data_IF_163276444940
#
_entry.id   IF_163276444940
#
_cell.length_a   1.000
_cell.length_b   1.000
_cell.length_c   1.000
_cell.angle_alpha   90.00
_cell.angle_beta   90.00
_cell.angle_gamma   90.00
#
_symmetry.space_group_name_H-M   'P 1'
#
loop_
_entity.id
_entity.type
_entity.pdbx_description
1 polymer ?
#
# COMPACT_ATOMS: atom_id res chain seq x y z
N UNK A 1 -15.39 6.36 -6.41
CA UNK A 1 -14.29 6.05 -8.08
C UNK A 1 -13.35 4.73 -7.43
N UNK A 2 -13.94 3.68 -7.74
CA UNK A 2 -13.12 2.56 -7.62
C UNK A 2 -12.08 2.31 -9.02
N UNK A 3 -12.42 3.97 -9.59
CA UNK A 3 -11.23 3.68 -11.15
C UNK A 3 -9.67 4.30 -10.81
N UNK A 4 -9.96 4.49 -9.51
CA UNK A 4 -8.04 5.06 -9.00
C UNK A 4 -7.48 3.77 -8.19
N UNK A 5 -8.33 2.87 -7.89
CA UNK A 5 -7.89 1.82 -6.78
C UNK A 5 -7.54 1.17 -8.64
N UNK A 6 -8.51 0.50 -9.74
CA UNK A 6 -8.42 -0.17 -10.32
C UNK A 6 -6.88 0.23 -11.15
N UNK A 7 -6.87 1.67 -11.45
CA UNK A 7 -5.71 1.83 -12.24
C UNK A 7 -4.28 1.95 -11.11
N UNK A 8 -4.40 1.81 -10.31
CA UNK A 8 -3.42 1.21 -9.36
C UNK A 8 -2.61 0.23 -9.16
N UNK A 9 -4.09 -1.19 -9.45
CA UNK A 9 -3.49 -2.35 -9.59
C UNK A 9 -3.34 -2.85 -10.99
N UNK A 10 -3.78 -2.12 -11.55
CA UNK A 10 -3.29 -2.46 -13.07
C UNK A 10 -1.95 -2.70 -13.86
N UNK A 11 -1.86 -2.70 -14.67
CA UNK A 11 -1.24 -3.40 -15.65
C UNK A 11 -0.03 -1.94 -16.84
N UNK A 12 -1.24 -0.76 -15.61
CA UNK A 12 -0.57 0.74 -16.97
C UNK A 12 1.23 0.48 -16.43
N UNK A 13 1.97 1.05 -17.31
CA UNK A 13 3.45 0.99 -17.16
C UNK A 13 3.34 2.98 -16.10
N UNK A 14 2.60 3.61 -16.55
CA UNK A 14 2.80 4.70 -15.69
C UNK A 14 0.78 4.94 -14.99
N UNK A 15 1.46 4.82 -13.71
CA UNK A 15 0.29 5.07 -12.70
C UNK A 15 -0.09 6.44 -12.27
N UNK A 16 -0.36 7.55 -13.16
CA UNK A 16 -0.68 8.79 -12.88
C UNK A 16 -2.05 8.83 -13.26
N UNK A 17 -3.11 9.95 -12.67
CA UNK A 17 -4.11 10.09 -12.76
C UNK A 17 -4.61 9.94 -14.14
N UNK A 18 -3.88 10.75 -15.01
CA UNK A 18 -4.43 10.71 -16.32
C UNK A 18 -4.29 9.69 -17.26
N UNK A 19 -3.40 8.80 -16.82
CA UNK A 19 -3.03 7.41 -17.73
C UNK A 19 -4.39 6.54 -16.83
N UNK A 20 -5.01 6.58 -15.98
CA UNK A 20 -5.63 5.82 -15.30
C UNK A 20 -7.14 6.16 -15.63
N UNK A 21 -7.58 7.29 -15.74
CA UNK A 21 -8.59 8.28 -16.39
C UNK A 21 -9.26 7.71 -17.76
N UNK A 22 -8.18 7.68 -18.27
CA UNK A 22 -8.22 7.31 -20.00
C UNK A 22 -8.99 5.92 -20.35
N UNK A 23 -7.63 4.77 -19.49
CA UNK A 23 -8.23 3.71 -19.47
C UNK A 23 -9.44 3.68 -18.58
N UNK A 24 -9.65 4.10 -17.35
CA UNK A 24 -11.48 4.07 -17.33
C UNK A 24 -12.12 4.63 -17.65
N UNK A 25 -12.06 5.53 -19.05
CA UNK A 25 -13.09 6.01 -19.88
C UNK A 25 -13.71 6.92 -18.70
N UNK A 26 -12.89 7.43 -17.68
CA UNK A 26 -13.45 8.92 -16.97
C UNK A 26 -12.68 9.99 -17.35
N UNK A 27 -13.23 11.37 -17.46
CA UNK A 27 -13.13 12.63 -17.19
C UNK A 27 -11.61 12.82 -16.42
N UNK A 28 -10.12 12.98 -17.05
CA UNK A 28 -8.94 13.03 -16.94
C UNK A 28 -9.81 14.38 -14.91
N UNK A 29 -10.41 15.02 -15.30
CA UNK A 29 -10.20 16.59 -14.37
C UNK A 29 -11.43 15.52 -13.42
N UNK A 30 -11.97 15.08 -13.43
CA UNK A 30 -12.92 14.13 -12.13
C UNK A 30 -11.71 13.59 -11.57
N UNK A 31 -11.04 12.77 -12.11
CA UNK A 31 -10.23 11.99 -11.10
C UNK A 31 -8.69 12.82 -10.62
N UNK A 32 -8.10 13.99 -10.97
CA UNK A 32 -7.52 14.90 -10.64
C UNK A 32 -8.34 15.53 -9.42
N UNK A 33 -9.62 16.31 -9.42
CA UNK A 33 -10.80 16.68 -8.33
C UNK A 33 -10.47 15.49 -7.42
N UNK A 34 -11.40 14.50 -7.63
CA UNK A 34 -11.45 13.40 -6.32
C UNK A 34 -9.97 13.24 -5.37
N UNK A 35 -8.76 12.84 -6.16
CA UNK A 35 -7.82 13.39 -5.45
C UNK A 35 -7.24 14.78 -4.37
N UNK A 36 -7.54 15.65 -5.19
CA UNK A 36 -6.62 17.18 -5.20
C UNK A 36 -8.12 17.72 -4.27
N UNK A 37 -9.57 17.80 -4.06
CA UNK A 37 -9.94 18.40 -3.87
C UNK A 37 -11.16 18.24 -2.96
N UNK A 38 -11.24 16.98 -2.80
CA UNK A 38 -12.07 16.16 -1.73
C UNK A 38 -11.41 16.07 -0.46
N UNK A 39 -12.07 15.75 0.60
CA UNK A 39 -11.54 16.11 1.95
C UNK A 39 -11.83 14.77 2.01
N UNK A 40 -10.46 13.88 2.77
CA UNK A 40 -10.18 12.64 2.79
C UNK A 40 -9.99 12.34 4.55
N UNK A 41 -10.98 11.82 5.04
CA UNK A 41 -10.95 11.10 6.05
C UNK A 41 -10.05 10.18 6.91
N UNK A 42 -8.69 10.38 6.41
CA UNK A 42 -6.99 9.41 6.35
C UNK A 42 -7.55 8.40 7.48
N UNK A 43 -7.86 8.60 8.73
CA UNK A 43 -7.79 7.66 9.94
C UNK A 43 -9.19 6.61 9.64
N UNK A 44 -10.38 7.39 9.25
CA UNK A 44 -11.36 6.48 8.78
C UNK A 44 -11.41 5.44 7.70
N UNK A 45 -10.62 5.67 6.61
CA UNK A 45 -9.61 5.23 5.60
C UNK A 45 -8.24 3.90 6.06
N UNK A 46 -8.10 4.23 6.71
CA UNK A 46 -6.75 3.15 7.34
C UNK A 46 -7.82 2.31 8.52
N UNK A 47 -8.75 2.71 9.13
CA UNK A 47 -9.46 1.37 9.71
C UNK A 47 -10.47 1.09 9.07
N UNK A 48 -10.68 1.45 7.68
CA UNK A 48 -11.23 0.61 7.07
C UNK A 48 -11.04 -0.62 6.28
N UNK A 49 -9.66 -0.07 5.72
CA UNK A 49 -8.51 -1.41 5.33
C UNK A 49 -8.45 -2.46 6.79
N UNK A 50 -8.24 -1.95 7.38
CA UNK A 50 -7.79 -2.78 8.76
C UNK A 50 -9.03 -4.05 8.78
N UNK A 51 -9.49 -3.55 9.28
CA UNK A 51 -11.04 -3.99 9.20
C UNK A 51 -11.02 -4.86 7.90
N UNK A 52 -11.56 -4.48 6.85
CA UNK A 52 -11.46 -5.76 5.59
C UNK A 52 -10.20 -6.42 6.19
N UNK A 53 -8.97 -6.71 5.67
CA UNK A 53 -8.28 -7.43 6.46
C UNK A 53 -8.30 -8.17 7.23
N UNK A 54 -8.83 -7.74 8.31
CA UNK A 54 -8.60 -8.77 9.36
C UNK A 54 -10.39 -9.48 9.34
N UNK A 55 -11.18 -9.47 8.57
CA UNK A 55 -12.02 -9.28 8.44
C UNK A 55 -11.82 -10.86 7.41
N UNK A 56 -11.18 -10.89 5.92
CA UNK A 56 -11.36 -11.26 5.03
C UNK A 56 -9.67 -12.64 5.50
N UNK A 57 -8.66 -11.88 6.57
CA UNK A 57 -7.80 -12.65 6.02
C UNK A 57 -6.87 -13.22 7.61
N UNK A 58 -7.72 -12.91 8.73
CA UNK A 58 -7.58 -13.05 10.09
C UNK A 58 -7.44 -14.36 10.14
N UNK A 59 -6.54 -15.20 10.67
CA UNK A 59 -6.51 -16.66 11.21
C UNK A 59 -5.98 -16.78 13.00
N UNK A 60 -5.69 -18.15 13.32
CA UNK A 60 -5.45 -18.70 14.26
C UNK A 60 -3.62 -17.88 14.97
N UNK A 61 -3.21 -17.94 13.84
CA UNK A 61 -2.06 -17.68 13.80
C UNK A 61 -1.30 -16.04 12.76
N UNK A 62 -2.17 -15.30 12.69
CA UNK A 62 -1.86 -14.41 12.28
C UNK A 62 -0.47 -13.46 13.13
N UNK A 63 0.12 -12.64 12.27
CA UNK A 63 1.39 -11.95 12.51
C UNK A 63 0.97 -10.21 12.11
N UNK A 64 1.14 -9.04 12.91
CA UNK A 64 1.74 -8.19 11.82
C UNK A 64 2.32 -8.04 11.97
N UNK A 65 3.35 -7.40 10.87
CA UNK A 65 4.51 -7.10 9.97
C UNK A 65 4.38 -5.50 10.39
N UNK A 66 5.65 -5.21 11.05
CA UNK A 66 5.99 -3.29 10.93
C UNK A 66 6.93 -3.44 10.09
N UNK A 67 6.81 -2.78 8.74
CA UNK A 67 8.35 -2.46 8.00
C UNK A 67 8.71 -1.52 7.97
N UNK A 68 9.78 -0.56 7.41
CA UNK A 68 10.12 0.56 7.08
C UNK A 68 10.25 1.03 5.75
N UNK A 69 9.60 1.42 5.06
CA UNK A 69 10.14 1.96 3.59
C UNK A 69 10.37 3.28 3.39
N UNK A 70 11.28 3.84 2.81
CA UNK A 70 12.08 5.24 2.43
C UNK A 70 12.11 5.32 0.81
N UNK A 71 12.08 6.87 0.51
CA UNK A 71 12.04 6.82 -1.06
C UNK A 71 12.67 8.26 -1.16
N UNK A 72 13.51 8.22 -2.21
CA UNK A 72 14.54 9.51 -2.20
C UNK A 72 14.14 10.39 -2.77
N UNK A 73 13.66 11.90 -2.73
CA UNK A 73 12.84 12.51 -3.46
C UNK A 73 13.75 14.23 -3.35
N UNK A 74 13.54 15.05 -4.80
CA UNK A 74 14.13 16.06 -5.13
C UNK A 74 12.85 17.00 -4.96
N UNK A 75 13.90 18.08 -3.62
CA UNK A 75 12.92 19.52 -3.75
C UNK A 75 11.94 19.27 -1.99
N UNK A 76 11.23 19.90 -1.82
CA UNK A 76 10.63 20.12 -0.03
C UNK A 76 8.99 19.87 -0.26
N UNK A 77 8.38 19.36 -2.09
CA UNK A 77 7.02 19.49 -2.16
C UNK A 77 6.20 18.31 -1.37
N UNK A 78 7.17 17.39 -0.78
CA UNK A 78 6.24 16.37 -0.50
C UNK A 78 5.85 15.97 0.94
N UNK A 79 4.82 16.42 1.44
CA UNK A 79 4.71 15.89 2.86
C UNK A 79 5.55 14.94 3.29
N UNK A 80 6.20 15.20 4.47
CA UNK A 80 7.25 14.29 5.63
C UNK A 80 8.51 14.40 4.95
N UNK A 81 8.96 15.08 3.80
CA UNK A 81 10.47 14.94 3.20
C UNK A 81 11.18 16.17 3.94
N UNK A 82 12.30 15.16 3.91
CA UNK A 82 13.41 15.74 5.37
C UNK A 82 14.75 15.31 4.86
N UNK A 83 15.46 15.59 5.46
CA UNK A 83 16.99 15.18 5.11
C UNK A 83 17.04 14.15 6.33
N UNK A 84 17.17 12.64 6.64
CA UNK A 84 16.97 11.79 7.13
C UNK A 84 18.06 10.36 6.79
N UNK A 85 18.13 9.35 7.68
CA UNK A 85 18.60 8.33 6.73
C UNK A 85 17.26 7.78 6.44
N UNK A 86 17.98 7.19 5.34
CA UNK A 86 17.09 6.84 3.81
C UNK A 86 17.85 5.23 3.17
N UNK A 87 16.66 4.27 4.36
CA UNK A 87 17.29 2.79 3.90
C UNK A 87 17.21 2.14 2.20
N UNK A 88 16.85 2.98 1.58
CA UNK A 88 16.67 2.78 0.03
C UNK A 88 18.19 3.27 -0.78
N UNK A 89 18.80 4.15 0.09
CA UNK A 89 20.16 4.39 -0.23
C UNK A 89 21.25 4.58 0.56
N UNK A 90 20.95 3.61 1.88
CA UNK A 90 22.18 3.22 3.23
C UNK A 90 22.70 4.22 3.64
N UNK A 91 22.13 5.72 3.42
CA UNK A 91 22.68 7.14 4.03
C UNK A 91 22.07 7.85 4.43
N UNK A 92 21.89 9.26 5.24
CA UNK A 92 20.87 10.62 5.04
C UNK A 92 21.61 11.22 3.97
N UNK A 93 19.79 11.30 3.50
CA UNK A 93 19.42 11.82 2.23
C UNK A 93 18.14 12.85 1.98
N UNK A 94 17.72 13.58 1.45
CA UNK A 94 16.57 14.07 1.29
C UNK A 94 15.53 12.83 0.63
N UNK A 95 14.61 12.49 2.03
CA UNK A 95 13.64 11.01 1.84
C UNK A 95 12.42 11.71 2.44
N UNK A 96 11.18 10.90 2.18
CA UNK A 96 9.96 10.60 2.69
C UNK A 96 10.48 8.84 3.51
N UNK A 97 9.96 8.69 4.38
CA UNK A 97 10.10 7.96 5.44
C UNK A 97 8.79 6.81 5.95
N UNK A 98 8.20 6.16 5.48
CA UNK A 98 6.73 5.57 6.25
C UNK A 98 6.82 4.73 6.73
N UNK A 99 6.35 4.35 7.79
CA UNK A 99 6.02 2.89 8.26
C UNK A 99 4.93 2.14 7.84
N UNK A 100 4.52 0.61 7.63
CA UNK A 100 3.40 0.03 7.39
C UNK A 100 3.04 -1.03 8.41
N UNK A 101 1.90 -1.35 8.68
CA UNK A 101 1.72 -2.37 9.28
C UNK A 101 0.78 -3.02 7.93
N UNK A 102 1.89 -5.01 7.66
CA UNK A 102 0.95 -5.73 6.81
C UNK A 102 0.52 -6.89 7.96
N UNK A 103 -0.78 -7.58 7.16
CA UNK A 103 -0.81 -8.79 7.83
C UNK A 103 0.09 -9.83 7.36
N UNK A 104 0.07 -11.05 8.13
CA UNK A 104 0.50 -12.59 7.84
C UNK A 104 -0.16 -13.33 8.38
N UNK A 105 -0.65 -14.47 7.59
CA UNK A 105 -0.21 -15.72 8.29
C UNK A 105 -0.25 -16.97 8.42
N UNK A 106 0.57 -17.45 9.08
CA UNK A 106 1.78 -18.45 9.12
C UNK A 106 0.43 -19.87 8.62
N UNK A 107 0.36 -20.25 7.34
CA UNK A 107 -0.32 -21.40 6.79
C UNK A 107 0.21 -22.90 7.73
N UNK A 108 -0.83 -23.15 8.62
CA UNK A 108 -0.64 -25.14 9.05
C UNK A 108 -0.34 -25.77 8.02
N UNK A 109 0.55 -26.07 7.46
CA UNK A 109 1.05 -27.57 6.54
C UNK A 109 0.16 -28.47 6.86
N UNK A 110 0.04 -29.41 6.05
CA UNK A 110 -1.25 -30.26 6.15
C UNK A 110 0.00 -31.15 6.96
N UNK A 111 -0.55 -31.95 8.02
CA UNK A 111 -0.23 -32.81 8.83
C UNK A 111 0.21 -33.98 8.49
N UNK A 112 2.18 -33.95 8.60
CA UNK A 112 2.50 -34.99 7.89
C UNK A 112 2.04 -36.65 7.95
N UNK A 113 1.13 -37.13 6.86
CA UNK A 113 0.97 -38.48 6.93
C UNK A 113 1.72 -39.20 7.66
N UNK A 114 2.12 -40.60 8.80
CA UNK A 114 2.95 -41.36 9.40
C UNK A 114 3.30 -41.72 8.69
N UNK A 115 4.37 -42.79 8.15
CA UNK A 115 5.18 -43.33 7.47
C UNK A 115 3.93 -45.24 7.58
N UNK A 116 3.36 -45.69 6.82
CA UNK A 116 3.17 -46.98 6.73
C UNK A 116 4.25 -47.67 7.32
N UNK A 117 4.22 -48.52 8.17
CA UNK A 117 5.00 -49.89 8.68
C UNK A 117 4.96 -50.90 7.99
N UNK A 118 6.21 -51.42 6.89
CA UNK A 118 5.96 -52.49 5.81
C UNK A 118 5.78 -53.48 7.09
#
# INVERSE_FOLDING_TARGET
MPEYVEGQLSDLPRKSVEPMALKAGVPVRTLQEFLSQHKWDHDRMRDRVAKIVVRDHAGRHSMGILDETSFVKKGEKTPGVQRQHCGAVGKQENCIVTVHLGPSVRSSSPTATPPQRT
#
